data_IF_270481511520
#
_entry.id   IF_270481511520
#
_cell.length_a   1.000
_cell.length_b   1.000
_cell.length_c   1.000
_cell.angle_alpha   90.00
_cell.angle_beta   90.00
_cell.angle_gamma   90.00
#
_symmetry.space_group_name_H-M   'P 1'
#
loop_
_entity.id
_entity.type
_entity.pdbx_description
1 polymer ?
#
# COMPACT_ATOMS: atom_id res chain seq x y z
N UNK A 1 -7.31 15.05 8.25
CA UNK A 1 -6.42 14.19 9.04
C UNK A 1 -6.44 13.32 9.95
N UNK A 2 -7.47 13.37 10.81
CA UNK A 2 -8.29 11.86 11.64
C UNK A 2 -8.42 11.24 10.89
N UNK A 3 -9.62 11.26 10.02
CA UNK A 3 -9.99 9.70 9.25
C UNK A 3 -9.26 9.21 8.56
N UNK A 4 -8.15 9.43 7.63
CA UNK A 4 -7.11 8.80 6.97
C UNK A 4 -6.40 8.19 8.02
N UNK A 5 -5.76 8.47 8.98
CA UNK A 5 -4.89 7.68 10.01
C UNK A 5 -5.91 6.52 10.87
N UNK A 6 -7.43 6.91 11.58
CA UNK A 6 -8.08 5.94 11.81
C UNK A 6 -8.60 4.61 10.81
N UNK A 7 -8.62 4.78 9.69
CA UNK A 7 -8.73 3.93 8.46
C UNK A 7 -7.46 3.17 8.82
N UNK A 8 -6.20 4.10 8.49
CA UNK A 8 -5.02 2.95 8.75
C UNK A 8 -4.96 2.29 9.30
N UNK A 9 -5.35 2.65 10.55
CA UNK A 9 -4.84 1.79 12.06
C UNK A 9 -6.03 0.46 12.78
N UNK A 10 -7.44 0.66 11.60
CA UNK A 10 -8.44 -0.35 11.89
C UNK A 10 -7.69 -1.42 10.90
N UNK A 11 -7.18 -1.02 9.33
CA UNK A 11 -6.98 -2.47 8.37
C UNK A 11 -5.95 -2.44 8.88
N UNK A 12 -4.90 -2.05 9.51
CA UNK A 12 -3.79 -2.82 9.86
C UNK A 12 -4.02 -3.84 11.36
N UNK A 13 -4.80 -3.00 12.04
CA UNK A 13 -5.59 -4.10 13.28
C UNK A 13 -6.41 -5.70 12.89
N UNK A 14 -7.38 -5.64 11.71
CA UNK A 14 -7.51 -6.65 11.06
C UNK A 14 -6.79 -7.69 10.65
N UNK A 15 -5.90 -7.07 9.91
CA UNK A 15 -4.94 -7.98 9.19
C UNK A 15 -4.19 -9.31 10.17
N UNK A 16 -3.80 -8.02 11.18
CA UNK A 16 -2.84 -8.72 12.04
C UNK A 16 -3.99 -9.82 12.56
N UNK A 17 -5.39 -9.87 12.98
CA UNK A 17 -5.62 -10.53 13.46
C UNK A 17 -5.38 -11.84 12.52
N UNK A 18 -6.26 -11.68 11.15
CA UNK A 18 -5.83 -12.89 10.54
C UNK A 18 -4.66 -13.35 10.24
N UNK A 19 -3.93 -12.71 9.95
CA UNK A 19 -2.26 -13.40 10.70
C UNK A 19 -2.11 -14.16 11.41
N UNK A 20 -2.94 -14.03 13.06
CA UNK A 20 -3.03 -14.83 14.37
C UNK A 20 -3.83 -15.89 13.92
N UNK A 21 -4.45 -15.77 13.24
CA UNK A 21 -5.93 -16.95 13.11
C UNK A 21 -5.37 -17.95 12.15
N UNK A 22 -4.55 -17.36 10.90
CA UNK A 22 -3.39 -18.45 10.03
C UNK A 22 -2.50 -18.94 10.79
N UNK A 23 -1.71 -18.46 11.21
CA UNK A 23 -0.35 -19.19 12.49
C UNK A 23 -1.14 -19.58 12.87
N UNK A 24 -1.55 -19.38 13.83
CA UNK A 24 -1.98 -20.70 15.50
C UNK A 24 -3.20 -21.48 15.04
N UNK A 25 -4.23 -21.10 13.75
CA UNK A 25 -5.73 -22.24 13.71
C UNK A 25 -5.33 -22.70 11.93
N UNK A 26 -4.34 -22.42 11.47
CA UNK A 26 -4.35 -22.95 10.10
C UNK A 26 -5.66 -22.18 9.67
N UNK A 27 -6.21 -21.14 9.82
CA UNK A 27 -7.03 -20.29 9.32
C UNK A 27 -7.03 -19.77 8.08
N UNK A 28 -7.11 -19.79 7.04
CA UNK A 28 -6.22 -18.75 5.64
C UNK A 28 -7.63 -18.20 5.32
N UNK A 29 -8.18 -17.07 5.78
CA UNK A 29 -9.57 -16.60 5.18
C UNK A 29 -8.62 -15.97 4.12
N UNK A 30 -10.01 -16.23 2.86
CA UNK A 30 -9.55 -15.49 1.53
C UNK A 30 -9.72 -14.07 1.04
N UNK A 31 -10.31 -13.21 2.34
CA UNK A 31 -10.38 -12.49 2.42
C UNK A 31 -9.26 -11.47 2.70
N UNK A 32 -8.03 -12.24 3.40
CA UNK A 32 -6.14 -11.88 3.86
C UNK A 32 -6.27 -10.85 2.52
N UNK A 33 -6.07 -11.30 1.32
CA UNK A 33 -5.34 -11.14 0.02
C UNK A 33 -6.11 -10.19 -0.25
N UNK A 34 -7.47 -9.74 -0.30
CA UNK A 34 -8.05 -8.46 -0.36
C UNK A 34 -7.96 -7.37 0.52
N UNK A 35 -8.06 -8.11 1.20
CA UNK A 35 -7.51 -6.46 2.11
C UNK A 35 -6.30 -5.93 2.11
N UNK A 36 -4.95 -7.17 2.19
CA UNK A 36 -3.87 -6.77 1.84
C UNK A 36 -3.58 -5.71 0.61
N UNK A 37 -4.44 -6.07 -0.09
CA UNK A 37 -4.25 -4.63 -1.67
C UNK A 37 -5.06 -3.91 -1.56
N UNK A 38 -5.84 -3.71 -0.69
CA UNK A 38 -6.39 -2.68 -0.21
C UNK A 38 -6.11 -1.25 0.50
N UNK A 39 -5.54 -2.63 1.40
CA UNK A 39 -4.35 -1.83 2.40
C UNK A 39 -3.18 -0.93 1.86
N UNK A 40 -2.13 -1.89 1.09
CA UNK A 40 -1.75 -1.33 0.15
C UNK A 40 -1.89 0.22 -0.68
N UNK A 41 -3.03 -0.11 -1.68
CA UNK A 41 -3.47 0.44 -2.17
C UNK A 41 -3.86 1.91 -1.26
N UNK A 42 -4.48 1.96 -0.47
CA UNK A 42 -4.80 3.37 0.85
C UNK A 42 -3.51 3.71 0.92
N UNK A 43 -2.63 2.99 1.56
CA UNK A 43 -1.48 3.80 1.88
C UNK A 43 -0.62 4.20 0.50
N UNK A 44 -0.56 3.74 -0.09
CA UNK A 44 0.11 4.57 -1.20
C UNK A 44 -0.46 5.88 -1.94
N UNK A 45 -2.14 5.57 -1.93
CA UNK A 45 -2.67 7.01 -2.09
C UNK A 45 -2.42 8.07 -1.18
N UNK A 46 -2.39 7.90 0.18
CA UNK A 46 -2.03 8.45 0.96
C UNK A 46 -0.67 8.91 1.28
N UNK A 47 0.36 8.13 1.08
CA UNK A 47 1.83 8.66 0.65
C UNK A 47 2.05 9.69 -0.46
N UNK A 48 1.41 9.40 -1.10
CA UNK A 48 1.38 9.78 -2.84
C UNK A 48 0.92 11.31 -3.30
N UNK A 49 -0.18 11.78 -1.71
CA UNK A 49 -0.43 13.30 -1.79
C UNK A 49 1.23 13.93 -2.33
N UNK A 50 2.16 13.79 -1.40
CA UNK A 50 3.45 14.48 -2.19
C UNK A 50 4.48 13.45 -2.90
N UNK A 51 5.09 14.13 -3.94
CA UNK A 51 5.79 13.63 -4.75
C UNK A 51 6.56 12.38 -3.97
N UNK A 52 6.76 11.35 -3.72
CA UNK A 52 7.83 10.41 -3.39
C UNK A 52 8.53 9.84 -4.34
N UNK A 53 9.63 9.42 -4.10
CA UNK A 53 10.50 7.92 -4.94
C UNK A 53 10.08 6.51 -4.11
N UNK A 54 10.48 5.49 -5.19
CA UNK A 54 10.26 4.43 -4.40
C UNK A 54 11.08 4.08 -3.11
N UNK A 55 12.14 4.55 -2.68
CA UNK A 55 12.81 4.83 -1.63
C UNK A 55 12.18 5.13 -0.46
N UNK A 56 11.59 5.84 -0.75
CA UNK A 56 10.54 6.99 0.42
C UNK A 56 9.54 6.33 1.07
N UNK A 57 8.32 5.42 -0.16
CA UNK A 57 7.58 4.61 -0.15
C UNK A 57 8.18 3.27 0.86
N UNK A 58 8.93 2.66 0.57
CA UNK A 58 9.12 1.41 1.58
C UNK A 58 9.90 2.27 2.67
N UNK A 59 9.84 3.05 3.18
CA UNK A 59 10.04 3.42 4.83
C UNK A 59 8.86 3.93 5.29
N UNK A 60 7.69 4.10 4.49
CA UNK A 60 6.43 4.83 4.92
C UNK A 60 5.43 3.69 4.39
N UNK A 61 5.61 2.36 4.11
CA UNK A 61 4.94 1.56 3.89
C UNK A 61 5.31 0.07 4.05
N UNK A 62 5.16 -0.11 4.89
CA UNK A 62 5.49 -1.59 5.72
C UNK A 62 4.71 -2.98 4.61
N UNK A 63 4.98 -2.47 3.51
CA UNK A 63 4.97 -3.88 2.73
C UNK A 63 6.60 -4.18 1.97
N UNK A 64 6.37 -5.54 1.51
CA UNK A 64 7.41 -6.05 0.27
C UNK A 64 7.54 -4.99 -0.52
N UNK A 65 8.83 -5.05 -1.33
CA UNK A 65 9.17 -4.77 -2.33
C UNK A 65 8.55 -4.48 -3.62
N UNK A 66 8.33 -5.51 -3.88
CA UNK A 66 7.41 -6.35 -4.96
C UNK A 66 6.27 -6.06 -4.68
N UNK A 67 5.43 -6.01 -3.98
CA UNK A 67 4.21 -5.70 -4.00
C UNK A 67 3.94 -3.77 -4.06
N UNK A 68 4.69 -2.89 -3.63
CA UNK A 68 4.56 -1.98 -3.86
C UNK A 68 5.40 -1.32 -5.28
N UNK A 69 5.61 -2.35 -5.73
CA UNK A 69 5.81 -2.59 -7.48
C UNK A 69 4.59 -2.31 -8.05
N UNK A 70 4.47 -3.50 -7.93
CA UNK A 70 3.16 -3.97 -9.07
C UNK A 70 1.33 -3.34 -8.47
N UNK A 71 1.43 -2.92 -7.64
CA UNK A 71 0.44 -2.05 -6.59
C UNK A 71 0.80 -0.38 -7.37
N UNK A 72 2.28 -0.12 -7.76
CA UNK A 72 2.24 1.33 -8.61
C UNK A 72 1.84 1.18 -9.66
N UNK A 73 2.65 0.33 -10.32
CA UNK A 73 2.11 0.05 -12.05
C UNK A 73 1.02 0.12 -12.31
N UNK A 74 -0.18 -0.48 -11.66
CA UNK A 74 -1.60 -1.15 -11.69
C UNK A 74 -2.30 0.21 -11.00
N UNK A 75 -1.99 1.05 -10.37
CA UNK A 75 -2.32 2.77 -10.33
C UNK A 75 -1.74 3.79 -11.19
N UNK A 76 -1.02 3.22 -11.94
CA UNK A 76 -0.41 4.45 -12.90
C UNK A 76 -1.37 3.86 -14.33
N UNK A 77 -1.42 2.66 -14.44
CA UNK A 77 -2.41 1.95 -15.40
C UNK A 77 -3.85 2.42 -15.09
N UNK A 78 -4.07 2.45 -14.21
CA UNK A 78 -5.52 2.97 -14.09
C UNK A 78 -5.50 4.73 -13.89
N UNK A 79 -4.38 4.96 -14.15
CA UNK A 79 -4.61 6.49 -14.60
C UNK A 79 -4.38 7.08 -12.84
N UNK A 80 -4.71 6.47 -11.68
CA UNK A 80 -4.89 7.24 -10.68
C UNK A 80 -3.96 7.92 -9.92
N UNK A 81 -1.75 7.56 -10.42
CA UNK A 81 -1.40 8.18 -10.21
C UNK A 81 -0.13 8.96 -11.40
N UNK A 82 0.40 9.47 -11.29
CA UNK A 82 1.54 10.10 -12.27
C UNK A 82 2.89 9.56 -12.06
N UNK A 83 3.70 9.47 -13.10
CA UNK A 83 5.04 8.76 -12.78
C UNK A 83 5.74 9.67 -13.96
N UNK A 84 6.70 10.44 -12.74
CA UNK A 84 7.90 11.48 -13.47
C UNK A 84 9.29 10.48 -13.51
N UNK A 85 9.79 10.06 -14.58
CA UNK A 85 10.86 9.50 -15.33
C UNK A 85 11.75 10.23 -15.81
N UNK A 86 11.65 11.45 -15.56
CA UNK A 86 13.27 12.52 -16.43
C UNK A 86 14.04 12.01 -15.54
N UNK A 87 14.58 11.71 -14.53
CA UNK A 87 15.29 11.46 -13.28
C UNK A 87 15.95 9.95 -13.50
N UNK A 88 17.12 9.94 -13.15
CA UNK A 88 17.79 8.38 -12.98
C UNK A 88 16.61 7.77 -11.73
N UNK A 89 15.99 8.23 -10.98
CA UNK A 89 14.63 7.84 -10.05
C UNK A 89 13.80 8.39 -10.27
N UNK A 90 12.58 7.33 -10.72
CA UNK A 90 11.18 7.58 -10.86
C UNK A 90 10.35 8.10 -9.72
N UNK A 91 9.36 9.55 -9.64
CA UNK A 91 8.74 9.76 -8.82
C UNK A 91 7.60 9.61 -9.13
N UNK A 92 6.94 9.25 -8.07
CA UNK A 92 5.53 9.20 -8.17
C UNK A 92 4.79 10.06 -7.15
N UNK A 93 3.31 10.48 -7.36
CA UNK A 93 2.32 11.09 -6.95
C UNK A 93 1.01 11.29 -7.36
N UNK A 94 -0.01 11.30 -6.63
CA UNK A 94 -1.38 11.12 -6.96
C UNK A 94 -1.94 12.56 -8.06
N UNK A 95 -2.68 11.75 -8.98
CA UNK A 95 -3.25 12.74 -10.51
C UNK A 95 -4.55 13.66 -9.60
#
# INVERSE_FOLDING_TARGET
>A
MQESTAERIFSFSVLTILDILKERYDLDSPIRNKLSSYYLERALMLSLEEEKTIKDLKKEVEFPSHQIYNKLRKLEDEGKIEVDREYKLNKYKTK
#
